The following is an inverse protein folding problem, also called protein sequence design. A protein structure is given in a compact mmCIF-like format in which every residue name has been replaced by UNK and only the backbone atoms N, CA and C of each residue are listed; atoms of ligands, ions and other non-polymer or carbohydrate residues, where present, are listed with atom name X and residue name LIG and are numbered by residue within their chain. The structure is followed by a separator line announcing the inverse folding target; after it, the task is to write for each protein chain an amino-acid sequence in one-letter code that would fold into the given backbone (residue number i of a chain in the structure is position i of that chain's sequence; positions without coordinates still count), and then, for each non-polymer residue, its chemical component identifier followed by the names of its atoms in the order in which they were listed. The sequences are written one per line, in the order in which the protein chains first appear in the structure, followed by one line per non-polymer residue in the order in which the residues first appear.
data_IF_164667475378
#
_entry.id   IF_164667475378
#
_cell.length_a   1.000
_cell.length_b   1.000
_cell.length_c   1.000
_cell.angle_alpha   90.00
_cell.angle_beta   90.00
_cell.angle_gamma   90.00
#
_symmetry.space_group_name_H-M   'P 1'
#
loop_
_entity.id
_entity.type
_entity.pdbx_description
1 polymer ?
#
# COMPACT_ATOMS: atom_id res chain seq x y z
N UNK A 1 31.45 5.65 46.23
CA UNK A 1 31.60 6.75 45.00
C UNK A 1 30.50 5.74 44.00
N UNK A 2 29.09 6.32 44.53
CA UNK A 2 27.81 5.84 44.22
C UNK A 2 27.08 6.55 43.20
N UNK A 3 26.73 6.57 42.30
CA UNK A 3 26.17 6.85 41.08
C UNK A 3 24.99 7.86 41.61
N UNK A 4 25.17 8.74 42.10
CA UNK A 4 23.39 9.25 41.85
C UNK A 4 22.58 9.35 40.41
N UNK A 5 21.65 9.11 40.67
CA UNK A 5 20.48 9.33 39.62
C UNK A 5 19.82 10.93 39.48
N UNK A 6 20.09 11.62 39.00
CA UNK A 6 19.34 12.79 38.41
C UNK A 6 18.47 12.46 37.64
N UNK A 7 17.33 12.59 37.88
CA UNK A 7 16.03 13.22 37.12
C UNK A 7 16.12 14.46 36.42
N UNK A 8 16.61 14.09 35.02
CA UNK A 8 16.07 15.47 34.22
C UNK A 8 14.69 15.79 33.90
N UNK A 9 13.91 15.98 34.87
CA UNK A 9 12.74 16.92 34.79
C UNK A 9 12.54 18.19 35.23
N UNK A 10 13.23 19.35 34.38
CA UNK A 10 12.80 20.40 34.49
C UNK A 10 11.54 21.43 33.74
N UNK A 11 11.08 22.38 33.52
CA UNK A 11 9.75 22.38 33.17
C UNK A 11 9.61 23.21 31.69
N UNK A 12 9.04 22.45 30.63
CA UNK A 12 8.67 23.11 29.67
C UNK A 12 7.65 23.41 29.41
N UNK A 13 7.35 24.98 29.39
CA UNK A 13 6.50 25.53 29.02
C UNK A 13 5.40 25.06 27.90
N UNK A 14 3.94 24.44 28.66
CA UNK A 14 2.61 24.33 27.83
C UNK A 14 2.69 26.34 27.14
N UNK A 15 2.65 26.01 25.44
CA UNK A 15 1.68 26.92 25.14
C UNK A 15 1.42 26.35 23.34
N UNK A 16 0.59 25.59 23.11
CA UNK A 16 0.54 25.69 21.70
C UNK A 16 -0.83 24.27 21.84
N UNK A 17 -1.82 24.68 21.89
CA UNK A 17 -3.15 24.06 22.18
C UNK A 17 -2.51 23.40 20.20
N UNK A 18 -2.95 22.23 20.22
CA UNK A 18 -3.66 21.65 19.19
C UNK A 18 -4.62 21.73 18.77
N UNK A 19 -4.80 21.54 17.82
CA UNK A 19 -6.42 22.19 16.95
C UNK A 19 -7.75 21.21 18.28
N UNK A 20 -8.93 22.02 18.78
CA UNK A 20 -9.58 21.57 19.84
C UNK A 20 -10.48 20.96 18.79
N UNK A 21 -10.54 19.20 18.79
CA UNK A 21 -11.17 18.40 18.41
C UNK A 21 -12.55 18.38 17.98
N UNK A 22 -12.81 19.99 19.30
CA UNK A 22 -14.50 19.59 19.47
C UNK A 22 -15.21 21.00 19.14
N UNK A 23 -14.12 21.61 18.27
CA UNK A 23 -14.19 23.44 17.48
C UNK A 23 -14.00 23.18 16.10
N UNK A 24 -13.24 22.35 15.60
CA UNK A 24 -13.01 22.02 13.82
C UNK A 24 -14.85 21.86 13.35
N UNK A 25 -14.72 22.41 12.27
CA UNK A 25 -15.69 22.71 11.31
C UNK A 25 -15.92 20.67 11.30
N UNK A 26 -17.35 20.34 11.27
CA UNK A 26 -17.35 18.98 11.55
C UNK A 26 -16.96 18.21 11.15
N UNK A 27 -15.78 17.25 11.15
CA UNK A 27 -14.58 16.68 10.68
C UNK A 27 -16.16 15.16 10.38
N UNK A 28 -16.63 15.12 9.16
CA UNK A 28 -17.69 14.25 8.90
C UNK A 28 -17.06 12.46 9.35
N UNK A 29 -16.64 12.23 10.46
CA UNK A 29 -16.23 10.96 10.82
C UNK A 29 -15.11 10.45 9.82
N UNK A 30 -14.47 11.08 8.62
CA UNK A 30 -13.53 10.73 7.60
C UNK A 30 -12.19 11.06 7.85
N UNK A 31 -11.92 11.70 9.01
CA UNK A 31 -10.54 12.66 8.70
C UNK A 31 -9.67 11.63 9.42
N UNK A 32 -9.55 10.40 9.93
CA UNK A 32 -8.75 9.67 10.60
C UNK A 32 -9.73 8.39 11.55
N UNK A 33 -11.03 8.89 11.76
CA UNK A 33 -11.88 8.33 12.44
C UNK A 33 -11.96 7.05 11.12
N UNK A 34 -13.07 6.27 12.26
CA UNK A 34 -13.87 4.96 11.37
C UNK A 34 -14.87 4.87 10.35
N UNK A 35 -15.29 6.25 10.16
CA UNK A 35 -16.21 6.32 8.89
C UNK A 35 -15.92 7.07 7.52
N UNK A 36 -14.78 7.22 7.48
CA UNK A 36 -13.65 7.14 6.13
C UNK A 36 -13.53 5.70 5.74
N UNK A 37 -13.56 4.65 6.28
CA UNK A 37 -13.60 3.06 5.89
C UNK A 37 -14.83 2.70 5.59
N UNK A 38 -15.96 3.52 5.78
CA UNK A 38 -17.73 3.36 5.89
C UNK A 38 -18.17 3.83 4.66
N UNK A 39 -17.66 4.16 4.12
CA UNK A 39 -18.00 5.58 2.95
C UNK A 39 -18.66 4.55 1.98
N UNK A 40 -19.82 4.37 1.52
CA UNK A 40 -20.50 3.64 0.50
C UNK A 40 -20.13 2.93 -0.56
N UNK A 41 -19.56 2.09 -0.93
CA UNK A 41 -18.49 1.74 -2.38
C UNK A 41 -18.83 2.25 -3.51
N UNK A 42 -18.10 3.19 -4.10
CA UNK A 42 -18.82 3.85 -5.73
C UNK A 42 -18.95 1.97 -6.61
N UNK A 43 -19.94 1.83 -7.40
CA UNK A 43 -20.15 0.64 -7.99
C UNK A 43 -19.94 1.42 -9.76
N UNK A 44 -20.62 2.85 -9.80
CA UNK A 44 -20.39 3.30 -11.57
C UNK A 44 -21.20 4.61 -11.32
N UNK A 45 -20.74 5.32 -12.61
CA UNK A 45 -21.53 6.75 -12.67
C UNK A 45 -20.58 8.21 -12.23
N UNK A 46 -21.06 8.50 -12.91
CA UNK A 46 -20.13 10.44 -12.37
C UNK A 46 -20.92 11.16 -11.46
N UNK A 47 -21.94 10.81 -10.93
CA UNK A 47 -22.27 11.54 -9.59
C UNK A 47 -22.59 10.25 -8.20
N UNK A 48 -22.32 10.77 -7.28
CA UNK A 48 -23.22 10.38 -5.74
C UNK A 48 -24.53 9.65 -6.24
N UNK A 49 -25.07 8.18 -6.13
CA UNK A 49 -24.38 7.55 -4.82
C UNK A 49 -23.63 6.81 -5.80
N UNK A 50 -22.83 7.30 -6.98
CA UNK A 50 -22.05 6.41 -8.10
C UNK A 50 -22.73 4.92 -8.12
N UNK A 51 -23.77 4.74 -7.87
CA UNK A 51 -24.68 3.33 -8.53
C UNK A 51 -24.84 2.01 -6.80
N UNK A 52 -24.49 2.52 -5.70
CA UNK A 52 -24.62 2.45 -4.77
C UNK A 52 -25.71 1.61 -4.74
N UNK A 53 -27.33 2.83 -4.49
CA UNK A 53 -28.47 2.32 -4.75
C UNK A 53 -29.30 3.05 -5.20
N UNK A 54 -30.17 2.85 -4.83
CA UNK A 54 -31.67 4.02 -5.36
C UNK A 54 -32.23 4.62 -4.10
N UNK A 55 -31.45 4.81 -3.03
CA UNK A 55 -31.86 5.24 -2.02
C UNK A 55 -31.12 6.31 -1.59
N UNK A 56 -29.76 6.27 -2.06
CA UNK A 56 -28.74 7.45 -1.82
C UNK A 56 -28.17 6.68 -1.05
N UNK A 57 -26.73 7.25 0.05
CA UNK A 57 -25.50 6.63 0.54
C UNK A 57 -25.73 6.92 2.19
N UNK A 58 -25.78 6.03 2.89
CA UNK A 58 -25.85 6.76 4.35
C UNK A 58 -24.90 7.56 4.98
N UNK A 59 -23.50 7.56 4.15
CA UNK A 59 -22.25 8.76 4.07
C UNK A 59 -22.39 9.38 3.16
N UNK A 60 -21.72 10.72 2.91
CA UNK A 60 -21.37 11.54 2.16
C UNK A 60 -20.17 10.68 1.06
N UNK A 61 -20.48 10.21 0.02
CA UNK A 61 -19.42 10.58 -1.00
C UNK A 61 -18.77 11.27 -2.07
N UNK A 62 -17.27 11.34 -1.44
CA UNK A 62 -16.73 12.78 -2.23
C UNK A 62 -16.75 12.65 -3.86
N UNK A 63 -16.94 13.96 -4.56
CA UNK A 63 -17.04 13.68 -5.83
C UNK A 63 -15.72 13.29 -6.87
N UNK A 64 -14.37 13.39 -6.15
CA UNK A 64 -13.78 12.73 -6.33
C UNK A 64 -13.79 11.31 -6.89
N UNK A 65 -14.37 10.20 -6.07
CA UNK A 65 -14.65 9.22 -6.32
C UNK A 65 -15.08 8.57 -7.60
N UNK A 66 -15.93 9.42 -8.06
CA UNK A 66 -16.19 9.28 -9.62
C UNK A 66 -15.06 8.33 -10.65
N UNK A 67 -13.75 8.77 -10.31
CA UNK A 67 -13.00 8.26 -11.51
C UNK A 67 -12.25 6.82 -10.48
N UNK A 68 -12.57 6.70 -9.15
CA UNK A 68 -12.83 5.16 -8.45
C UNK A 68 -13.01 4.83 -8.30
N UNK A 69 -14.52 4.69 -8.88
CA UNK A 69 -15.91 3.63 -9.61
C UNK A 69 -15.08 2.17 -9.76
N UNK A 70 -16.19 1.47 -9.54
CA UNK A 70 -15.48 -0.32 -10.02
C UNK A 70 -15.56 0.03 -11.69
N UNK A 71 -16.77 0.32 -12.44
CA UNK A 71 -16.75 0.60 -13.42
C UNK A 71 -15.85 2.19 -14.43
N UNK A 72 -15.21 2.72 -13.98
CA UNK A 72 -14.14 3.21 -14.29
C UNK A 72 -12.83 2.61 -14.30
N UNK A 73 -13.13 1.91 -13.31
CA UNK A 73 -11.37 1.13 -13.14
C UNK A 73 -11.58 0.06 -13.93
N UNK A 74 -12.38 -1.04 -14.14
CA UNK A 74 -12.56 -2.16 -14.90
C UNK A 74 -11.84 -1.72 -16.08
N UNK A 75 -11.07 -2.50 -16.49
CA UNK A 75 -10.38 -2.67 -17.84
C UNK A 75 -9.42 -1.70 -18.11
N UNK A 76 -9.24 -0.88 -17.08
CA UNK A 76 -7.78 0.36 -17.07
C UNK A 76 -6.68 -0.49 -16.48
N UNK A 77 -5.63 -0.85 -17.43
CA UNK A 77 -4.68 -1.68 -16.93
C UNK A 77 -3.62 -1.28 -16.45
N UNK A 78 -4.18 0.41 -15.84
CA UNK A 78 -3.16 1.38 -14.92
C UNK A 78 -4.31 1.60 -13.52
N UNK A 79 -5.57 0.99 -13.89
CA UNK A 79 -6.04 1.36 -12.55
C UNK A 79 -5.51 0.20 -11.37
N UNK A 80 -5.45 0.65 -10.05
CA UNK A 80 -5.99 -0.19 -8.67
C UNK A 80 -6.63 -1.35 -8.74
N UNK A 81 -7.46 -1.81 -9.63
CA UNK A 81 -8.67 -2.68 -9.38
C UNK A 81 -7.89 -3.85 -10.00
N UNK A 82 -7.19 -3.55 -11.26
CA UNK A 82 -6.78 -4.29 -12.53
C UNK A 82 -5.58 -4.61 -11.80
N UNK A 83 -4.70 -3.46 -11.05
CA UNK A 83 -3.57 -4.05 -10.53
C UNK A 83 -3.51 -5.40 -9.20
N UNK A 84 -4.85 -5.14 -8.39
CA UNK A 84 -5.27 -5.96 -7.68
C UNK A 84 -5.46 -7.57 -8.26
N UNK A 85 -6.30 -7.40 -9.54
CA UNK A 85 -6.56 -8.62 -9.91
C UNK A 85 -5.77 -9.19 -10.22
N UNK A 86 -4.29 -8.81 -11.19
CA UNK A 86 -3.56 -9.85 -11.79
C UNK A 86 -2.80 -10.06 -10.43
N UNK A 87 -2.69 -9.04 -9.05
CA UNK A 87 -2.02 -9.82 -7.84
C UNK A 87 -2.46 -11.31 -7.86
N UNK A 88 -4.12 -10.68 -7.25
CA UNK A 88 -4.78 -12.40 -7.20
C UNK A 88 -4.25 -13.35 -8.34
N UNK A 89 -3.98 -13.26 -9.48
CA UNK A 89 -3.58 -14.32 -10.37
C UNK A 89 -2.53 -14.75 -10.19
N UNK A 90 -1.71 -14.21 -10.26
CA UNK A 90 -0.68 -14.03 -9.58
C UNK A 90 0.03 -15.30 -8.57
N UNK A 91 -0.83 -14.73 -6.89
CA UNK A 91 -0.64 -15.79 -6.11
C UNK A 91 -1.32 -17.01 -6.28
N UNK A 92 -2.03 -17.20 -7.22
CA UNK A 92 -2.72 -18.83 -7.63
C UNK A 92 -1.95 -19.44 -8.57
N UNK A 93 -0.96 -18.73 -9.05
CA UNK A 93 0.69 -19.23 -10.27
C UNK A 93 1.21 -19.25 -9.64
N UNK A 94 1.77 -18.92 -8.63
CA UNK A 94 2.98 -18.65 -8.17
C UNK A 94 3.45 -19.85 -7.01
N UNK A 95 4.24 -20.75 -6.98
CA UNK A 95 4.38 -21.46 -5.79
C UNK A 95 4.98 -20.74 -4.66
N UNK A 96 5.34 -19.47 -4.69
CA UNK A 96 5.97 -19.27 -3.74
C UNK A 96 4.83 -18.17 -3.58
N UNK A 97 3.94 -18.04 -3.75
CA UNK A 97 3.03 -17.21 -3.43
C UNK A 97 1.40 -18.04 -2.72
N UNK A 98 1.53 -19.22 -2.56
CA UNK A 98 0.34 -20.02 -1.74
C UNK A 98 -0.53 -20.60 -3.31
N UNK A 99 0.41 -21.18 -4.22
CA UNK A 99 -0.41 -22.12 -5.25
C UNK A 99 -0.40 -23.47 -4.67
N UNK A 100 -1.58 -24.03 -5.12
CA UNK A 100 -2.23 -25.32 -4.49
C UNK A 100 -0.89 -26.28 -4.90
N UNK A 101 -0.35 -27.51 -4.22
CA UNK A 101 0.96 -28.35 -4.62
C UNK A 101 2.18 -27.88 -4.20
N UNK A 102 2.79 -27.08 -3.85
CA UNK A 102 3.47 -26.46 -3.29
C UNK A 102 4.51 -27.57 -2.03
N UNK A 103 3.48 -28.62 -1.85
CA UNK A 103 3.99 -29.58 -0.79
C UNK A 103 4.51 -28.56 0.62
N UNK A 104 4.75 -29.84 1.55
CA UNK A 104 5.26 -28.76 2.83
C UNK A 104 6.44 -28.71 2.82
N UNK A 105 6.70 -27.56 2.52
CA UNK A 105 8.06 -27.19 2.46
C UNK A 105 8.62 -26.57 4.02
N UNK A 106 10.37 -27.18 3.99
CA UNK A 106 10.63 -27.28 5.15
C UNK A 106 10.67 -25.92 5.86
N UNK A 107 10.66 -24.61 5.54
CA UNK A 107 10.14 -23.41 5.43
C UNK A 107 9.22 -23.27 5.27
N UNK A 108 7.89 -23.16 5.70
CA UNK A 108 6.39 -22.97 5.30
C UNK A 108 6.47 -21.61 5.00
N UNK A 109 7.14 -20.19 5.40
CA UNK A 109 7.22 -19.57 4.56
C UNK A 109 8.21 -19.39 3.58
N UNK A 110 9.02 -20.04 3.40
CA UNK A 110 10.24 -20.04 2.38
C UNK A 110 10.79 -18.39 2.15
N UNK A 111 10.56 -17.52 3.01
CA UNK A 111 10.88 -16.00 3.23
C UNK A 111 11.70 -15.47 3.59
N UNK A 112 12.75 -14.62 3.21
CA UNK A 112 14.43 -14.02 3.42
C UNK A 112 14.25 -12.95 2.95
N UNK A 113 14.24 -11.76 4.07
CA UNK A 113 14.79 -10.66 3.88
C UNK A 113 16.16 -10.67 3.18
N UNK A 114 16.13 -9.29 2.38
CA UNK A 114 17.55 -9.76 1.46
C UNK A 114 18.22 -7.59 1.99
N UNK A 115 19.44 -7.48 1.89
CA UNK A 115 19.90 -6.14 2.21
C UNK A 115 19.68 -5.49 1.32
N UNK A 116 19.01 -4.56 1.85
CA UNK A 116 18.46 -3.10 0.82
C UNK A 116 18.87 -1.87 1.06
N UNK A 117 18.74 -0.63 0.83
CA UNK A 117 19.20 0.30 1.42
C UNK A 117 17.46 1.08 2.55
N UNK A 118 17.95 1.81 3.64
CA UNK A 118 17.07 2.31 4.01
C UNK A 118 15.91 3.27 3.30
N UNK A 119 14.62 2.55 3.76
CA UNK A 119 13.39 3.00 2.99
C UNK A 119 12.95 2.07 2.00
N UNK A 120 14.07 1.06 1.69
CA UNK A 120 13.57 -0.22 0.77
C UNK A 120 13.15 -1.44 1.62
N UNK A 121 12.28 -2.17 1.07
CA UNK A 121 11.88 -3.67 1.62
C UNK A 121 12.13 -4.91 0.44
N UNK A 122 13.18 -5.47 0.62
CA UNK A 122 13.42 -6.56 -0.42
C UNK A 122 13.53 -7.84 0.16
N UNK A 123 12.65 -8.94 0.26
CA UNK A 123 12.56 -10.02 0.19
C UNK A 123 12.17 -11.22 -0.54
N UNK A 124 12.46 -12.30 -0.42
CA UNK A 124 12.58 -13.79 -1.80
C UNK A 124 11.39 -14.51 -0.82
N UNK A 125 10.72 -15.35 -1.94
CA UNK A 125 9.96 -16.63 -1.74
C UNK A 125 10.71 -17.57 -2.76
N UNK A 126 10.42 -18.85 -2.52
CA UNK A 126 10.70 -19.53 -3.59
C UNK A 126 10.20 -19.04 -4.92
N UNK A 127 10.81 -18.82 -6.28
CA UNK A 127 10.83 -18.26 -7.60
C UNK A 127 10.01 -16.82 -7.33
N UNK A 128 10.35 -16.15 -6.28
CA UNK A 128 9.60 -14.98 -6.06
C UNK A 128 10.78 -14.15 -5.54
N UNK A 129 10.68 -12.59 -5.91
CA UNK A 129 11.14 -11.64 -4.65
C UNK A 129 9.65 -10.32 -4.79
N UNK A 130 9.89 -9.82 -3.44
CA UNK A 130 9.14 -8.51 -3.96
C UNK A 130 10.40 -7.13 -3.36
N UNK A 131 10.05 -6.38 -4.06
CA UNK A 131 10.48 -4.60 -3.53
C UNK A 131 9.78 -3.76 -3.44
N UNK A 132 9.81 -2.81 -2.13
CA UNK A 132 8.94 -2.02 -2.13
C UNK A 132 10.12 -0.83 -1.44
N UNK A 133 9.85 0.32 -2.13
CA UNK A 133 10.62 1.85 -2.51
C UNK A 133 9.29 2.71 -1.65
N UNK A 134 9.60 2.73 -0.18
CA UNK A 134 8.94 3.80 0.90
C UNK A 134 9.41 4.79 0.47
N UNK A 135 10.48 5.17 0.19
CA UNK A 135 10.74 6.37 0.03
C UNK A 135 10.22 7.39 -1.01
N UNK A 136 10.49 8.98 -0.56
CA UNK A 136 10.14 9.61 -1.76
C UNK A 136 10.28 10.05 -2.54
N UNK A 137 11.99 9.55 -2.94
CA UNK A 137 12.83 8.75 -4.08
C UNK A 137 12.92 7.95 -4.59
N UNK A 138 13.20 7.60 -6.20
CA UNK A 138 14.06 7.05 -7.26
C UNK A 138 15.22 5.91 -6.25
N UNK A 139 14.45 4.62 -6.30
CA UNK A 139 16.12 3.74 -5.25
C UNK A 139 16.90 2.91 -6.75
N UNK A 140 18.11 2.95 -7.09
CA UNK A 140 18.85 1.90 -8.21
C UNK A 140 18.94 0.94 -6.95
N UNK A 141 18.99 -0.35 -7.43
CA UNK A 141 19.20 -1.83 -7.12
C UNK A 141 19.47 -2.97 -8.28
N UNK A 142 20.32 -3.91 -7.83
CA UNK A 142 20.42 -5.17 -8.70
C UNK A 142 18.85 -5.56 -9.02
N UNK A 143 18.56 -6.32 -10.00
CA UNK A 143 17.44 -6.44 -10.28
C UNK A 143 17.04 -7.94 -10.11
N UNK A 144 16.09 -7.96 -8.92
CA UNK A 144 16.02 -9.67 -8.21
C UNK A 144 16.07 -10.80 -9.30
N UNK A 145 15.14 -10.43 -10.86
CA UNK A 145 14.57 -10.89 -11.52
C UNK A 145 13.74 -10.57 -12.73
N UNK A 146 12.86 -10.74 -13.38
CA UNK A 146 11.97 -10.53 -14.50
C UNK A 146 10.86 -9.76 -14.12
N UNK A 147 10.39 -8.40 -14.13
CA UNK A 147 8.96 -8.12 -13.19
C UNK A 147 7.95 -8.69 -13.67
N UNK A 148 6.68 -9.03 -13.09
CA UNK A 148 5.55 -9.68 -13.46
C UNK A 148 4.69 -8.98 -12.93
N UNK A 149 4.83 -7.69 -11.64
CA UNK A 149 3.68 -6.81 -11.80
C UNK A 149 4.42 -5.79 -10.77
N UNK A 150 4.12 -4.36 -11.07
CA UNK A 150 4.36 -3.62 -10.65
C UNK A 150 3.14 -2.09 -10.28
N UNK A 151 3.38 -1.42 -9.39
CA UNK A 151 2.32 -0.51 -8.77
C UNK A 151 2.35 0.87 -9.38
N UNK A 152 3.58 1.07 -10.18
CA UNK A 152 3.93 2.33 -11.08
C UNK A 152 4.83 1.53 -11.57
N UNK A 153 5.28 1.94 -13.43
CA UNK A 153 6.28 1.92 -14.72
C UNK A 153 7.73 1.74 -13.81
N UNK A 154 8.08 0.84 -14.26
CA UNK A 154 9.73 0.35 -13.53
C UNK A 154 10.86 0.32 -14.92
N UNK A 155 11.68 0.97 -14.28
CA UNK A 155 12.93 0.93 -15.87
C UNK A 155 13.93 0.06 -15.10
N UNK A 156 14.00 -1.08 -16.31
CA UNK A 156 15.52 -2.23 -15.88
C UNK A 156 15.81 -2.09 -17.21
N UNK A 157 17.18 -2.63 -17.34
CA UNK A 157 18.22 -3.16 -18.18
C UNK A 157 18.11 -4.87 -17.85
N UNK A 158 17.26 -5.15 -16.94
CA UNK A 158 17.69 -6.88 -16.52
C UNK A 158 18.79 -7.06 -15.59
N UNK A 159 19.86 -5.93 -15.43
CA UNK A 159 20.98 -6.15 -14.38
C UNK A 159 21.01 -5.37 -13.27
N UNK A 160 20.50 -4.06 -13.80
CA UNK A 160 20.04 -3.01 -12.68
C UNK A 160 18.22 -2.58 -12.88
N UNK A 161 17.69 -2.40 -11.33
CA UNK A 161 16.26 -1.68 -11.61
C UNK A 161 16.42 -0.47 -11.28
N UNK A 162 15.51 0.67 -11.64
CA UNK A 162 14.98 2.15 -11.19
C UNK A 162 14.11 1.68 -10.88
N UNK A 163 13.70 1.66 -9.13
CA UNK A 163 12.13 1.58 -8.63
C UNK A 163 11.62 3.08 -8.66
N UNK A 164 10.35 3.43 -9.12
CA UNK A 164 9.99 4.59 -8.59
C UNK A 164 9.27 5.00 -7.01
N UNK A 165 9.37 6.19 -7.00
CA UNK A 165 8.80 6.88 -4.98
C UNK A 165 7.52 5.86 -4.73
N UNK A 166 7.47 5.46 -3.37
CA UNK A 166 6.22 4.90 -3.50
C UNK A 166 5.37 3.63 -4.04
N UNK A 167 6.63 2.93 -4.59
CA UNK A 167 6.04 1.57 -5.45
C UNK A 167 6.57 0.09 -5.20
N UNK A 168 5.62 -0.76 -5.49
CA UNK A 168 6.09 -1.98 -5.44
C UNK A 168 6.24 -3.09 -6.39
N UNK A 169 7.18 -3.91 -6.91
CA UNK A 169 7.42 -4.27 -7.23
C UNK A 169 7.86 -5.84 -7.71
N UNK A 170 6.90 -6.74 -8.22
CA UNK A 170 7.59 -7.99 -8.04
C UNK A 170 7.75 -8.74 -9.06
N UNK A 171 9.11 -10.27 -8.86
CA UNK A 171 9.61 -10.86 -9.62
C UNK A 171 9.68 -11.91 -9.50
N UNK A 172 10.07 -12.62 -11.25
CA UNK A 172 10.23 -14.06 -10.92
C UNK A 172 11.80 -14.51 -11.69
N UNK A 173 11.95 -15.32 -11.21
CA UNK A 173 12.92 -16.01 -11.36
C UNK A 173 13.16 -17.41 -11.73
#
# INVERSE_FOLDING_TARGET
MGPQARACCGPEAETGAGPDLLTAPEAEGQDGLRDGCRVPIPWAGAEPPYGFGPAGSWLPQPPEWAGLSVAAQTGDPHSTLELYRAALELRRAMPGLGAPGAGPSPDPSGMRWLPSPDGVLLFTRPGFACTLNTRPEPVELPAPGRPVLSSAPVETDGRTVRLPPDSCTWWAF
#
